data_IF_635692027220
#
_entry.id   IF_635692027220
#
_cell.length_a   1.000
_cell.length_b   1.000
_cell.length_c   1.000
_cell.angle_alpha   90.00
_cell.angle_beta   90.00
_cell.angle_gamma   90.00
#
_symmetry.space_group_name_H-M   'P 1'
#
loop_
_entity.id
_entity.type
_entity.pdbx_description
1 polymer ?
#
# COMPACT_ATOMS: atom_id res chain seq x y z
N UNK A 1 -2.44 -14.29 -11.13
CA UNK A 1 -3.50 -13.38 -10.36
C UNK A 1 -2.78 -12.52 -10.19
N UNK A 2 -3.75 -11.23 -10.24
CA UNK A 2 -3.07 -9.68 -8.78
C UNK A 2 -3.09 -10.62 -7.58
N UNK A 3 -2.09 -10.15 -6.68
CA UNK A 3 -2.66 -9.84 -5.39
C UNK A 3 -3.12 -8.65 -5.10
N UNK A 4 -3.70 -8.24 -4.48
CA UNK A 4 -4.45 -7.07 -3.39
C UNK A 4 -3.01 -6.93 -2.06
N UNK A 5 -2.08 -6.22 -3.26
CA UNK A 5 -1.16 -6.45 -1.87
C UNK A 5 -1.23 -4.87 -0.91
N UNK A 6 -1.72 -4.07 -1.67
CA UNK A 6 -2.38 -2.62 -0.87
C UNK A 6 -3.57 -1.77 -0.86
N UNK A 7 -4.33 -1.08 0.23
CA UNK A 7 -5.58 -0.67 0.52
C UNK A 7 -5.99 0.54 0.41
N UNK A 8 -4.18 1.22 -0.70
CA UNK A 8 -4.45 2.31 -0.92
C UNK A 8 -6.03 3.12 -1.40
N UNK A 9 -6.87 2.34 -1.96
CA UNK A 9 -7.78 2.67 -2.55
C UNK A 9 -9.06 2.85 -1.78
N UNK A 10 -8.86 1.85 -1.08
CA UNK A 10 -9.86 1.87 0.20
C UNK A 10 -9.62 3.07 0.96
N UNK A 11 -7.99 3.63 1.55
CA UNK A 11 -8.11 4.15 2.45
C UNK A 11 -8.13 5.90 2.02
N UNK A 12 -8.29 6.17 1.00
CA UNK A 12 -8.14 6.98 -0.44
C UNK A 12 -9.90 7.53 -0.23
N UNK A 13 -10.44 6.23 -0.33
CA UNK A 13 -11.65 6.19 -0.20
C UNK A 13 -12.61 6.92 1.15
N UNK A 14 -11.55 6.15 2.44
CA UNK A 14 -12.30 6.63 3.42
C UNK A 14 -11.87 7.74 3.90
N UNK A 15 -10.92 8.46 3.59
CA UNK A 15 -10.48 9.86 3.41
C UNK A 15 -11.44 11.02 2.81
N UNK A 16 -12.13 10.27 1.88
CA UNK A 16 -12.51 11.17 0.91
C UNK A 16 -11.67 11.66 -0.43
N UNK A 17 -10.82 11.28 -0.67
CA UNK A 17 -9.39 11.67 -1.69
C UNK A 17 -9.44 11.12 -2.82
N UNK A 18 -9.14 11.27 -4.14
CA UNK A 18 -9.19 10.80 -5.37
C UNK A 18 -7.85 10.48 -5.47
N UNK A 19 -7.37 9.29 -6.70
CA UNK A 19 -6.12 9.42 -7.03
C UNK A 19 -5.71 10.62 -7.67
N UNK A 20 -6.19 11.58 -8.32
CA UNK A 20 -6.13 12.03 -9.01
C UNK A 20 -5.26 13.24 -7.36
N UNK A 21 -6.24 13.43 -6.94
CA UNK A 21 -5.25 14.58 -5.58
C UNK A 21 -4.04 13.58 -5.03
N UNK A 22 -3.72 12.39 -4.60
CA UNK A 22 -2.81 11.98 -4.32
C UNK A 22 -1.93 11.78 -5.60
N UNK A 23 -2.10 11.63 -6.72
CA UNK A 23 -0.67 12.11 -7.81
C UNK A 23 -0.22 13.22 -7.46
N UNK A 24 -1.37 14.86 -7.50
CA UNK A 24 -0.59 15.83 -7.41
C UNK A 24 0.26 16.17 -6.17
N UNK A 25 -0.62 15.31 -4.60
CA UNK A 25 0.36 15.28 -3.72
C UNK A 25 1.66 14.55 -3.96
N UNK A 26 1.56 13.77 -4.70
CA UNK A 26 3.46 13.15 -4.62
C UNK A 26 3.98 13.68 -5.77
N UNK A 27 3.57 14.41 -6.96
CA UNK A 27 4.33 15.05 -7.92
C UNK A 27 4.24 14.02 -8.91
N UNK A 28 3.65 13.02 -9.06
CA UNK A 28 3.44 11.60 -10.22
C UNK A 28 2.48 11.88 -10.75
N UNK A 29 2.37 11.11 -12.19
CA UNK A 29 1.45 10.64 -13.17
C UNK A 29 0.42 10.18 -12.11
N UNK A 30 -1.43 10.93 -12.74
CA UNK A 30 -2.20 9.89 -12.42
C UNK A 30 -2.63 8.36 -12.86
N UNK A 31 -1.77 7.94 -14.12
CA UNK A 31 -1.63 6.77 -13.98
C UNK A 31 -0.65 6.11 -13.48
N UNK A 32 0.18 6.13 -12.92
CA UNK A 32 1.08 5.51 -11.98
C UNK A 32 0.89 5.53 -10.88
N UNK A 33 0.05 6.15 -10.64
CA UNK A 33 -1.00 6.37 -9.37
C UNK A 33 -1.99 5.30 -9.27
N UNK A 34 -3.01 5.19 -10.24
CA UNK A 34 -3.86 4.56 -10.29
C UNK A 34 -3.45 3.30 -10.39
N UNK A 35 -2.39 2.55 -11.52
CA UNK A 35 -1.68 1.11 -11.25
C UNK A 35 -1.97 1.29 -9.78
N UNK A 36 -1.20 1.61 -8.89
CA UNK A 36 -1.03 1.30 -7.31
C UNK A 36 -2.23 0.84 -6.83
N UNK A 37 -3.20 1.62 -7.13
CA UNK A 37 -4.61 1.75 -6.82
C UNK A 37 -5.44 0.54 -6.44
N UNK A 38 -5.02 -0.21 -7.83
CA UNK A 38 -5.99 -1.17 -8.45
C UNK A 38 -4.31 -2.52 -8.15
N UNK A 39 -3.77 -1.84 -7.54
CA UNK A 39 -2.71 -3.78 -6.97
C UNK A 39 -1.82 -4.16 -8.48
N UNK A 40 -1.87 -3.22 -9.63
CA UNK A 40 -1.34 -3.84 -10.67
C UNK A 40 0.27 -3.95 -10.50
N UNK A 41 0.51 -2.88 -9.92
CA UNK A 41 2.23 -2.62 -9.12
C UNK A 41 2.06 -2.06 -8.05
N UNK A 42 2.97 -1.68 -7.37
CA UNK A 42 3.08 -1.23 -5.96
C UNK A 42 3.99 -0.31 -5.75
N UNK A 43 3.88 0.89 -5.31
CA UNK A 43 4.75 1.62 -4.65
C UNK A 43 5.83 1.53 -4.43
N UNK A 44 6.99 2.31 -4.04
CA UNK A 44 8.48 1.79 -3.50
C UNK A 44 7.99 2.51 -2.36
N UNK A 45 8.64 1.81 -1.29
CA UNK A 45 8.71 1.56 0.20
C UNK A 45 8.86 3.29 0.38
N UNK A 46 9.98 3.91 0.39
CA UNK A 46 9.27 5.44 0.70
C UNK A 46 8.25 6.09 0.18
N UNK A 47 7.59 5.73 -0.93
CA UNK A 47 6.34 6.54 -1.49
C UNK A 47 5.15 5.95 -0.72
N UNK A 48 5.17 4.23 -0.41
CA UNK A 48 4.51 4.12 0.48
C UNK A 48 4.49 5.20 1.71
N UNK A 49 5.54 5.28 2.71
CA UNK A 49 5.65 6.14 3.89
C UNK A 49 5.55 7.41 3.45
N UNK A 50 4.99 8.03 2.54
CA UNK A 50 4.91 9.36 2.15
C UNK A 50 3.14 9.26 2.10
N UNK A 51 2.41 8.25 1.26
CA UNK A 51 1.26 7.89 0.96
C UNK A 51 0.66 7.98 3.06
N UNK A 52 1.13 7.05 3.66
CA UNK A 52 0.78 7.22 4.92
C UNK A 52 0.68 8.37 5.51
N UNK A 53 1.79 9.55 5.17
CA UNK A 53 1.60 10.55 5.52
C UNK A 53 0.44 11.64 5.50
N UNK A 54 0.93 11.30 3.71
CA UNK A 54 -0.56 12.28 3.46
C UNK A 54 -1.96 12.33 3.95
N UNK A 55 -2.50 10.87 3.79
CA UNK A 55 -3.54 10.74 4.90
C UNK A 55 -3.96 10.25 5.75
N UNK A 56 -2.54 10.29 6.59
CA UNK A 56 -2.85 10.03 8.44
C UNK A 56 -3.19 8.77 8.81
N UNK A 57 -2.43 8.04 8.52
CA UNK A 57 -2.81 6.26 8.85
C UNK A 57 -1.12 6.23 8.53
N UNK A 58 -1.30 5.04 9.75
CA UNK A 58 -0.54 4.14 9.61
C UNK A 58 -0.12 3.26 8.28
N UNK A 59 1.35 2.77 8.51
CA UNK A 59 1.90 1.59 6.93
C UNK A 59 0.97 0.52 7.48
N UNK A 60 0.33 0.03 8.45
CA UNK A 60 -0.14 -1.41 8.74
C UNK A 60 -1.28 -0.95 8.27
N UNK A 61 -1.87 0.57 7.69
CA UNK A 61 -3.49 0.27 7.46
C UNK A 61 -3.67 0.17 5.72
N UNK A 62 -2.29 1.05 5.08
CA UNK A 62 -2.30 0.41 3.65
C UNK A 62 -1.71 -0.78 2.94
N UNK A 63 -0.94 -1.91 4.06
CA UNK A 63 -0.90 -3.02 3.64
C UNK A 63 -1.69 -3.96 3.95
N UNK A 64 -1.34 -5.45 3.17
CA UNK A 64 -2.76 -6.61 3.64
C UNK A 64 -1.56 -7.65 3.81
N UNK A 65 -1.00 -7.99 4.65
CA UNK A 65 -0.24 -8.96 5.47
C UNK A 65 -0.52 -10.17 5.28
N UNK A 66 -1.76 -10.42 5.52
CA UNK A 66 -2.37 -11.73 4.25
C UNK A 66 -2.39 -12.04 3.61
N UNK A 67 -2.04 -11.33 2.56
CA UNK A 67 -1.86 -11.67 1.13
C UNK A 67 -0.79 -12.25 0.88
N UNK A 68 0.56 -11.97 1.96
CA UNK A 68 1.68 -12.85 1.40
C UNK A 68 1.86 -13.60 2.72
N UNK A 69 1.27 -14.70 2.44
CA UNK A 69 1.71 -15.81 3.67
C UNK A 69 3.02 -16.57 3.78
N UNK A 70 3.50 -16.61 4.48
CA UNK A 70 5.06 -17.69 4.82
C UNK A 70 4.57 -18.41 5.59
N UNK A 71 5.43 -19.75 5.89
CA UNK A 71 5.59 -20.55 5.87
C UNK A 71 6.02 -20.71 7.64
N UNK A 72 4.80 -21.45 8.14
CA UNK A 72 5.25 -21.56 9.73
C UNK A 72 6.23 -22.14 10.03
N UNK A 73 7.37 -22.67 9.01
CA UNK A 73 8.16 -23.46 9.52
C UNK A 73 9.35 -22.17 9.59
N UNK A 74 9.19 -21.49 8.53
CA UNK A 74 10.30 -19.84 9.06
C UNK A 74 10.37 -19.22 9.76
N UNK A 75 8.53 -18.98 10.13
CA UNK A 75 8.09 -18.21 11.24
C UNK A 75 8.70 -19.09 12.37
N UNK A 76 8.65 -20.48 12.80
CA UNK A 76 9.55 -21.09 13.90
C UNK A 76 10.84 -20.97 14.01
N UNK A 77 11.94 -20.57 12.34
CA UNK A 77 13.17 -20.33 12.73
C UNK A 77 13.27 -18.86 13.23
N UNK A 78 12.54 -18.33 12.77
CA UNK A 78 12.60 -16.75 12.95
C UNK A 78 12.60 -16.57 14.44
N UNK A 79 11.78 -17.15 14.63
CA UNK A 79 11.67 -16.68 16.57
C UNK A 79 12.63 -16.95 17.25
N UNK A 80 13.69 -18.33 16.84
CA UNK A 80 14.46 -18.31 17.74
C UNK A 80 15.19 -17.07 18.20
N UNK A 81 14.96 -16.53 18.70
CA UNK A 81 15.60 -16.78 19.01
C UNK A 81 15.81 -16.03 19.93
#
# INVERSE_FOLDING_TARGET
>A
MEKNLNRIKAVLADKQKTNRWLAEQLGRDQATVSKWCTNACQPPMETFMKIAQLLEVGLDELVRYEQVPISVKEVSNGNKK
#
